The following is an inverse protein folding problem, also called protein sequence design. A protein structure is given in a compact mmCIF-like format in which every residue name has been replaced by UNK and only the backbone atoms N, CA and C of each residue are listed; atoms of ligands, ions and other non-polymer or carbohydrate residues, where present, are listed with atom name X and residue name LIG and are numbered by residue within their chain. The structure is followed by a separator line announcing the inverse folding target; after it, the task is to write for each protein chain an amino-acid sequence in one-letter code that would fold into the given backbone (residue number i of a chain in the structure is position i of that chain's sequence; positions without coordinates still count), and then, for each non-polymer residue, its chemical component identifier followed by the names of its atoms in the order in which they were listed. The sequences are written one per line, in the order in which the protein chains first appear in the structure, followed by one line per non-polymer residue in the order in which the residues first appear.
data_IF_024176339928
#
_entry.id   IF_024176339928
#
_cell.length_a   1.000
_cell.length_b   1.000
_cell.length_c   1.000
_cell.angle_alpha   90.00
_cell.angle_beta   90.00
_cell.angle_gamma   90.00
#
_symmetry.space_group_name_H-M   'P 1'
#
loop_
_entity.id
_entity.type
_entity.pdbx_description
1 polymer ?
2 polymer ?
3 non-polymer ?
4 non-polymer ?
5 non-polymer ?
6 water ?
#
# COMPACT_ATOMS: atom_id res chain seq x y z
CA UNK A 1 -15.05 -0.65 18.77
C UNK A 1 -15.41 -1.96 19.45
N UNK A 2 -15.72 -3.01 18.67
CA UNK A 2 -15.96 -4.39 19.18
C UNK A 2 -14.69 -4.95 19.82
N UNK A 3 -13.52 -4.33 19.61
CA UNK A 3 -12.22 -4.83 20.17
C UNK A 3 -11.82 -4.00 21.37
N UNK A 4 -12.70 -3.09 21.80
CA UNK A 4 -12.38 -2.13 22.87
C UNK A 4 -12.11 -2.81 24.20
N UNK A 5 -12.68 -4.00 24.43
CA UNK A 5 -12.49 -4.72 25.72
C UNK A 5 -11.24 -5.63 25.69
N UNK A 6 -10.58 -5.82 24.54
CA UNK A 6 -9.40 -6.70 24.45
C UNK A 6 -8.11 -5.90 24.70
N UNK A 7 -7.17 -6.50 25.45
CA UNK A 7 -5.82 -5.89 25.66
C UNK A 7 -5.15 -5.63 24.31
N UNK A 8 -4.37 -4.54 24.21
CA UNK A 8 -3.55 -4.29 22.99
C UNK A 8 -2.65 -5.49 22.69
N UNK A 9 -1.95 -6.05 23.70
CA UNK A 9 -0.99 -7.13 23.43
C UNK A 9 -1.75 -8.35 22.88
N UNK A 10 -2.94 -8.63 23.41
CA UNK A 10 -3.83 -9.74 22.96
C UNK A 10 -4.27 -9.53 21.50
N UNK A 11 -4.64 -8.32 21.14
CA UNK A 11 -5.02 -7.99 19.73
C UNK A 11 -3.84 -8.25 18.80
N UNK A 12 -2.64 -7.87 19.20
CA UNK A 12 -1.43 -8.06 18.34
C UNK A 12 -1.18 -9.56 18.24
N UNK A 13 -1.24 -10.28 19.37
CA UNK A 13 -0.99 -11.73 19.36
C UNK A 13 -2.00 -12.38 18.39
N UNK A 14 -3.29 -12.03 18.50
CA UNK A 14 -4.38 -12.59 17.66
C UNK A 14 -4.23 -12.16 16.21
N UNK A 15 -3.72 -10.98 15.92
CA UNK A 15 -3.46 -10.59 14.52
C UNK A 15 -2.41 -11.57 13.95
N UNK A 16 -1.39 -11.92 14.73
CA UNK A 16 -0.31 -12.83 14.24
C UNK A 16 -0.92 -14.21 14.01
N UNK A 17 -1.78 -14.66 14.91
CA UNK A 17 -2.47 -15.99 14.74
C UNK A 17 -3.36 -15.97 13.47
N UNK A 18 -4.16 -14.92 13.29
CA UNK A 18 -5.07 -14.76 12.15
C UNK A 18 -4.26 -14.82 10.86
N UNK A 19 -3.10 -14.17 10.83
CA UNK A 19 -2.17 -14.23 9.67
C UNK A 19 -1.77 -15.69 9.40
N UNK A 20 -1.41 -16.45 10.42
CA UNK A 20 -0.98 -17.86 10.27
C UNK A 20 -2.14 -18.70 9.73
N UNK A 21 -3.37 -18.37 10.10
CA UNK A 21 -4.60 -19.07 9.70
C UNK A 21 -5.14 -18.52 8.35
N UNK A 22 -4.48 -17.54 7.73
CA UNK A 22 -4.95 -16.84 6.51
C UNK A 22 -6.37 -16.29 6.74
N UNK A 23 -6.62 -15.77 7.93
CA UNK A 23 -7.91 -15.13 8.27
C UNK A 23 -7.70 -13.61 8.23
N UNK A 24 -7.63 -13.04 7.02
CA UNK A 24 -7.15 -11.64 6.89
C UNK A 24 -8.21 -10.65 7.36
N UNK A 25 -9.50 -10.93 7.21
CA UNK A 25 -10.52 -10.00 7.74
C UNK A 25 -10.38 -9.94 9.27
N UNK A 26 -10.22 -11.08 9.93
CA UNK A 26 -9.97 -11.09 11.40
C UNK A 26 -8.67 -10.33 11.70
N UNK A 27 -7.63 -10.57 10.93
CA UNK A 27 -6.32 -9.94 11.20
C UNK A 27 -6.49 -8.42 11.15
N UNK A 28 -7.22 -7.91 10.14
CA UNK A 28 -7.49 -6.47 9.95
C UNK A 28 -8.30 -5.92 11.14
N UNK A 29 -9.33 -6.61 11.56
CA UNK A 29 -10.16 -6.14 12.70
C UNK A 29 -9.30 -6.11 13.97
N UNK A 30 -8.43 -7.10 14.19
CA UNK A 30 -7.55 -7.11 15.40
C UNK A 30 -6.59 -5.90 15.32
N UNK A 31 -6.00 -5.64 14.15
CA UNK A 31 -5.08 -4.50 14.01
C UNK A 31 -5.83 -3.17 14.10
N UNK A 32 -7.02 -3.06 13.57
CA UNK A 32 -7.83 -1.82 13.74
C UNK A 32 -7.96 -1.58 15.26
N UNK A 33 -8.40 -2.61 15.99
CA UNK A 33 -8.59 -2.47 17.45
C UNK A 33 -7.29 -2.06 18.13
N UNK A 34 -6.14 -2.62 17.72
CA UNK A 34 -4.82 -2.24 18.28
C UNK A 34 -4.57 -0.76 18.00
N UNK A 35 -4.76 -0.31 16.77
CA UNK A 35 -4.58 1.13 16.43
C UNK A 35 -5.46 2.02 17.33
N UNK A 36 -6.72 1.64 17.54
CA UNK A 36 -7.69 2.45 18.30
C UNK A 36 -7.31 2.51 19.78
N UNK A 37 -6.37 1.71 20.26
CA UNK A 37 -5.83 1.91 21.63
C UNK A 37 -5.12 3.26 21.74
N UNK A 38 -4.72 3.87 20.61
CA UNK A 38 -4.18 5.25 20.64
C UNK A 38 -2.66 5.31 20.81
N UNK A 39 -1.96 4.21 21.04
CA UNK A 39 -0.50 4.19 21.13
C UNK A 39 0.08 4.13 19.71
N UNK A 40 1.24 4.73 19.51
CA UNK A 40 1.95 4.60 18.21
C UNK A 40 2.25 3.09 17.96
N UNK A 41 2.43 2.68 16.71
CA UNK A 41 2.74 1.29 16.33
C UNK A 41 4.24 1.12 16.13
N UNK A 42 4.76 -0.02 16.54
CA UNK A 42 6.13 -0.44 16.18
C UNK A 42 6.25 -0.76 14.68
N UNK A 43 7.46 -0.99 14.19
CA UNK A 43 7.70 -1.38 12.80
C UNK A 43 6.95 -2.70 12.51
N UNK A 44 7.09 -3.68 13.38
CA UNK A 44 6.40 -4.99 13.20
C UNK A 44 4.88 -4.75 13.15
N UNK A 45 4.37 -3.92 14.04
CA UNK A 45 2.89 -3.69 14.14
C UNK A 45 2.37 -2.91 12.91
N UNK A 46 3.14 -1.96 12.39
CA UNK A 46 2.77 -1.26 11.14
C UNK A 46 2.68 -2.28 10.03
N UNK A 47 3.61 -3.20 9.98
CA UNK A 47 3.64 -4.24 8.91
C UNK A 47 2.43 -5.17 9.07
N UNK A 48 2.03 -5.51 10.31
CA UNK A 48 0.83 -6.36 10.50
C UNK A 48 -0.40 -5.61 9.98
N UNK A 49 -0.49 -4.32 10.24
CA UNK A 49 -1.67 -3.52 9.83
C UNK A 49 -1.75 -3.51 8.31
N UNK A 50 -0.62 -3.21 7.66
CA UNK A 50 -0.52 -3.14 6.19
C UNK A 50 -0.83 -4.49 5.57
N UNK A 51 -0.24 -5.58 6.05
CA UNK A 51 -0.48 -6.93 5.43
C UNK A 51 -1.96 -7.29 5.57
N UNK A 52 -2.57 -7.01 6.73
CA UNK A 52 -3.99 -7.40 6.95
C UNK A 52 -4.84 -6.72 5.87
N UNK A 53 -4.79 -5.39 5.81
CA UNK A 53 -5.71 -4.64 4.93
C UNK A 53 -5.32 -4.84 3.46
N UNK A 54 -4.05 -5.08 3.16
CA UNK A 54 -3.63 -5.30 1.76
C UNK A 54 -4.32 -6.58 1.28
N UNK A 55 -4.35 -7.58 2.14
CA UNK A 55 -4.96 -8.87 1.78
C UNK A 55 -6.46 -8.70 1.62
N UNK A 56 -7.12 -8.00 2.54
CA UNK A 56 -8.59 -7.79 2.46
C UNK A 56 -8.91 -7.01 1.17
N UNK A 57 -8.30 -5.85 0.97
CA UNK A 57 -8.66 -4.99 -0.20
C UNK A 57 -8.22 -5.72 -1.47
N UNK A 58 -7.17 -6.55 -1.42
CA UNK A 58 -6.71 -7.33 -2.59
C UNK A 58 -7.76 -8.29 -3.10
N UNK A 59 -8.42 -9.04 -2.21
CA UNK A 59 -9.61 -9.85 -2.55
C UNK A 59 -10.72 -9.02 -3.19
N UNK A 60 -11.03 -7.85 -2.64
CA UNK A 60 -12.11 -6.99 -3.16
C UNK A 60 -11.71 -6.46 -4.54
N UNK A 61 -10.47 -5.99 -4.74
CA UNK A 61 -10.03 -5.47 -6.07
C UNK A 61 -10.15 -6.57 -7.12
N UNK A 62 -9.74 -7.78 -6.80
CA UNK A 62 -9.74 -8.91 -7.75
C UNK A 62 -11.21 -9.22 -8.10
N UNK A 63 -12.10 -9.26 -7.12
CA UNK A 63 -13.56 -9.49 -7.36
C UNK A 63 -14.14 -8.36 -8.20
N UNK A 64 -13.82 -7.10 -7.86
CA UNK A 64 -14.36 -5.94 -8.61
C UNK A 64 -13.94 -6.04 -10.08
N UNK A 65 -12.69 -6.43 -10.37
CA UNK A 65 -12.20 -6.44 -11.75
C UNK A 65 -12.95 -7.52 -12.55
N UNK A 66 -13.13 -8.69 -11.96
CA UNK A 66 -13.94 -9.77 -12.57
C UNK A 66 -15.35 -9.21 -12.88
N UNK A 67 -16.03 -8.61 -11.92
CA UNK A 67 -17.44 -8.14 -12.10
C UNK A 67 -17.47 -7.01 -13.13
N UNK A 68 -16.49 -6.07 -13.08
CA UNK A 68 -16.41 -4.93 -14.02
C UNK A 68 -16.27 -5.44 -15.47
N UNK A 69 -15.47 -6.49 -15.65
CA UNK A 69 -15.20 -7.09 -16.98
C UNK A 69 -16.48 -7.73 -17.51
N UNK A 70 -17.20 -8.44 -16.64
CA UNK A 70 -18.50 -9.04 -17.05
C UNK A 70 -19.47 -7.92 -17.43
N UNK A 71 -19.56 -6.89 -16.60
CA UNK A 71 -20.47 -5.74 -16.77
C UNK A 71 -20.19 -5.06 -18.12
N UNK A 72 -18.91 -4.79 -18.43
CA UNK A 72 -18.47 -4.20 -19.72
C UNK A 72 -18.93 -5.11 -20.87
N UNK A 73 -18.65 -6.42 -20.81
CA UNK A 73 -19.12 -7.40 -21.82
C UNK A 73 -20.64 -7.30 -22.00
N UNK A 74 -21.42 -7.33 -20.91
CA UNK A 74 -22.92 -7.30 -20.94
C UNK A 74 -23.44 -6.04 -21.64
N UNK A 75 -22.62 -5.00 -21.74
CA UNK A 75 -22.88 -3.76 -22.52
C UNK A 75 -22.15 -3.91 -23.86
N UNK A 83 -30.46 -7.51 -17.52
CA UNK A 83 -31.01 -7.14 -16.20
C UNK A 83 -30.00 -6.34 -15.36
N UNK A 84 -30.43 -5.82 -14.20
CA UNK A 84 -29.60 -4.96 -13.38
C UNK A 84 -28.61 -5.75 -12.50
N UNK A 85 -28.62 -7.08 -12.54
CA UNK A 85 -27.95 -7.90 -11.49
C UNK A 85 -26.42 -7.64 -11.52
N UNK A 86 -25.81 -7.64 -12.69
CA UNK A 86 -24.34 -7.53 -12.80
C UNK A 86 -23.93 -6.18 -12.21
N UNK A 87 -24.56 -5.10 -12.66
CA UNK A 87 -24.30 -3.74 -12.12
C UNK A 87 -24.54 -3.76 -10.60
N UNK A 88 -25.67 -4.28 -10.13
CA UNK A 88 -26.00 -4.22 -8.69
C UNK A 88 -24.91 -4.92 -7.88
N UNK A 89 -24.45 -6.08 -8.33
CA UNK A 89 -23.48 -6.88 -7.55
C UNK A 89 -22.08 -6.22 -7.64
N UNK A 90 -21.74 -5.67 -8.81
CA UNK A 90 -20.46 -4.90 -8.91
C UNK A 90 -20.50 -3.71 -7.94
N UNK A 91 -21.60 -2.96 -7.89
CA UNK A 91 -21.84 -1.85 -6.94
C UNK A 91 -21.71 -2.32 -5.49
N UNK A 92 -22.20 -3.50 -5.15
CA UNK A 92 -22.15 -4.04 -3.77
C UNK A 92 -20.68 -4.23 -3.40
N UNK A 93 -19.94 -4.89 -4.27
CA UNK A 93 -18.49 -5.17 -4.01
C UNK A 93 -17.74 -3.84 -3.98
N UNK A 94 -18.02 -2.93 -4.92
CA UNK A 94 -17.37 -1.60 -4.96
C UNK A 94 -17.63 -0.88 -3.63
N UNK A 95 -18.86 -0.88 -3.11
CA UNK A 95 -19.19 -0.17 -1.87
C UNK A 95 -18.40 -0.77 -0.70
N UNK A 96 -18.29 -2.09 -0.64
CA UNK A 96 -17.53 -2.76 0.45
C UNK A 96 -16.05 -2.41 0.32
N UNK A 97 -15.50 -2.39 -0.90
CA UNK A 97 -14.09 -1.96 -1.14
C UNK A 97 -13.89 -0.51 -0.66
N UNK A 98 -14.80 0.39 -1.03
CA UNK A 98 -14.71 1.82 -0.62
C UNK A 98 -14.76 1.87 0.90
N UNK A 99 -15.58 1.04 1.53
CA UNK A 99 -15.67 1.10 2.99
C UNK A 99 -14.39 0.69 3.68
N UNK A 100 -13.71 -0.34 3.21
CA UNK A 100 -12.37 -0.79 3.69
C UNK A 100 -11.35 0.35 3.48
N UNK A 101 -11.31 0.96 2.28
CA UNK A 101 -10.38 2.07 2.01
C UNK A 101 -10.67 3.21 2.99
N UNK A 102 -11.93 3.58 3.16
CA UNK A 102 -12.31 4.66 4.12
C UNK A 102 -11.90 4.29 5.54
N UNK A 103 -12.03 3.04 5.94
CA UNK A 103 -11.63 2.61 7.32
C UNK A 103 -10.13 2.84 7.50
N UNK A 104 -9.33 2.38 6.54
CA UNK A 104 -7.85 2.54 6.62
C UNK A 104 -7.48 4.02 6.61
N UNK A 105 -8.04 4.80 5.68
CA UNK A 105 -7.79 6.26 5.64
C UNK A 105 -8.20 6.92 6.96
N UNK A 106 -9.27 6.45 7.57
CA UNK A 106 -9.73 6.89 8.91
C UNK A 106 -8.69 6.63 9.99
N UNK A 107 -8.07 5.47 9.98
CA UNK A 107 -7.03 5.14 10.98
C UNK A 107 -5.82 6.04 10.73
N UNK A 108 -5.42 6.24 9.47
CA UNK A 108 -4.21 7.07 9.19
C UNK A 108 -4.47 8.52 9.64
N UNK A 109 -5.69 9.01 9.46
CA UNK A 109 -6.07 10.41 9.83
C UNK A 109 -6.36 10.57 11.33
N UNK A 110 -6.72 9.50 12.03
CA UNK A 110 -7.12 9.53 13.45
C UNK A 110 -6.44 8.41 14.24
N UNK A 111 -5.14 8.52 14.58
CA UNK A 111 -4.28 9.68 14.45
C UNK A 111 -2.87 9.23 14.09
N UNK A 112 -2.74 8.22 13.24
CA UNK A 112 -1.43 7.55 13.01
C UNK A 112 -0.45 8.56 12.41
N UNK A 113 -0.88 9.27 11.38
CA UNK A 113 0.04 10.15 10.61
C UNK A 113 0.47 11.29 11.54
N UNK A 114 -0.48 11.95 12.20
CA UNK A 114 -0.11 13.16 12.96
C UNK A 114 0.86 12.81 14.09
N UNK A 115 0.82 11.57 14.58
CA UNK A 115 1.69 11.14 15.71
C UNK A 115 2.95 10.43 15.21
N UNK A 116 3.17 10.41 13.90
CA UNK A 116 4.37 9.76 13.30
C UNK A 116 5.42 10.83 13.02
N UNK A 117 6.48 10.88 13.80
CA UNK A 117 7.59 11.86 13.65
C UNK A 117 8.81 11.26 13.01
N UNK A 118 9.07 9.97 13.19
CA UNK A 118 10.26 9.35 12.56
C UNK A 118 10.00 9.11 11.09
N UNK A 119 11.02 9.25 10.27
CA UNK A 119 10.91 9.05 8.82
C UNK A 119 10.30 7.69 8.49
N UNK A 120 10.71 6.62 9.20
CA UNK A 120 10.33 5.21 8.92
C UNK A 120 8.80 5.05 9.14
N UNK A 121 8.27 5.70 10.16
CA UNK A 121 6.82 5.63 10.43
C UNK A 121 6.03 6.57 9.50
N UNK A 122 6.49 7.80 9.33
CA UNK A 122 5.70 8.84 8.63
C UNK A 122 5.65 8.49 7.14
N UNK A 123 6.77 8.05 6.56
CA UNK A 123 6.77 7.64 5.13
C UNK A 123 5.89 6.39 4.98
N UNK A 124 5.96 5.43 5.91
CA UNK A 124 5.14 4.20 5.81
C UNK A 124 3.65 4.57 5.74
N UNK A 125 3.19 5.46 6.63
CA UNK A 125 1.75 5.80 6.74
C UNK A 125 1.31 6.64 5.55
N UNK A 126 2.18 7.53 5.08
CA UNK A 126 1.84 8.39 3.92
C UNK A 126 1.80 7.54 2.66
N UNK A 127 2.71 6.57 2.52
CA UNK A 127 2.63 5.60 1.42
C UNK A 127 1.25 4.88 1.48
N UNK A 128 0.85 4.42 2.67
CA UNK A 128 -0.45 3.72 2.81
C UNK A 128 -1.56 4.66 2.36
N UNK A 129 -1.51 5.93 2.77
CA UNK A 129 -2.59 6.89 2.43
C UNK A 129 -2.66 7.00 0.89
N UNK A 130 -1.51 7.09 0.24
CA UNK A 130 -1.43 7.09 -1.25
C UNK A 130 -2.04 5.83 -1.84
N UNK A 131 -1.68 4.66 -1.32
CA UNK A 131 -2.18 3.36 -1.79
C UNK A 131 -3.71 3.30 -1.67
N UNK A 132 -4.30 3.71 -0.53
CA UNK A 132 -5.76 3.49 -0.33
C UNK A 132 -6.55 4.53 -1.15
N UNK A 133 -6.05 5.74 -1.37
CA UNK A 133 -6.63 6.67 -2.38
C UNK A 133 -6.49 6.07 -3.78
N UNK A 134 -5.35 5.45 -4.09
CA UNK A 134 -5.18 4.77 -5.40
C UNK A 134 -6.29 3.71 -5.57
N UNK A 135 -6.53 2.89 -4.57
CA UNK A 135 -7.57 1.83 -4.68
C UNK A 135 -8.93 2.49 -4.91
N UNK A 136 -9.22 3.56 -4.17
CA UNK A 136 -10.45 4.33 -4.44
C UNK A 136 -10.46 4.84 -5.89
N UNK A 137 -9.33 5.33 -6.40
CA UNK A 137 -9.28 5.91 -7.76
C UNK A 137 -9.55 4.82 -8.80
N UNK A 138 -9.18 3.57 -8.54
CA UNK A 138 -9.32 2.45 -9.51
C UNK A 138 -10.82 2.24 -9.83
N UNK A 139 -11.71 2.53 -8.89
CA UNK A 139 -13.17 2.29 -9.05
C UNK A 139 -13.91 3.62 -9.22
N UNK A 140 -13.23 4.76 -9.17
CA UNK A 140 -13.86 6.08 -9.20
C UNK A 140 -14.23 6.47 -10.64
N UNK A 141 -15.39 7.12 -10.77
CA UNK A 141 -15.96 7.70 -12.01
C UNK A 141 -16.58 9.05 -11.60
N UNK A 145 -13.45 11.78 -8.95
CA UNK A 145 -12.34 10.89 -9.39
C UNK A 145 -11.05 11.71 -9.50
N UNK A 146 -11.16 12.94 -10.00
CA UNK A 146 -9.98 13.83 -10.10
C UNK A 146 -9.48 14.17 -8.70
N UNK A 147 -10.37 14.44 -7.76
CA UNK A 147 -9.99 14.87 -6.39
C UNK A 147 -9.38 13.64 -5.70
N UNK A 148 -9.90 12.45 -5.96
CA UNK A 148 -9.32 11.21 -5.33
C UNK A 148 -7.89 11.01 -5.83
N UNK A 149 -7.66 11.17 -7.13
CA UNK A 149 -6.32 11.01 -7.74
C UNK A 149 -5.40 12.04 -7.13
N UNK A 150 -5.84 13.28 -6.99
CA UNK A 150 -4.93 14.32 -6.43
C UNK A 150 -4.63 14.01 -4.95
N UNK A 151 -5.58 13.40 -4.21
CA UNK A 151 -5.32 12.99 -2.81
C UNK A 151 -4.22 11.91 -2.80
N UNK A 152 -4.31 10.94 -3.68
CA UNK A 152 -3.28 9.88 -3.79
C UNK A 152 -1.93 10.57 -4.05
N UNK A 153 -1.90 11.42 -5.08
CA UNK A 153 -0.67 12.10 -5.55
C UNK A 153 -0.03 12.86 -4.38
N UNK A 154 -0.82 13.68 -3.70
CA UNK A 154 -0.40 14.50 -2.57
C UNK A 154 0.28 13.65 -1.49
N UNK A 155 -0.35 12.54 -1.11
CA UNK A 155 0.17 11.68 -0.03
C UNK A 155 1.48 11.06 -0.51
N UNK A 156 1.50 10.50 -1.72
CA UNK A 156 2.73 9.91 -2.30
C UNK A 156 3.84 10.95 -2.34
N UNK A 157 3.55 12.16 -2.79
CA UNK A 157 4.57 13.23 -2.96
C UNK A 157 5.18 13.57 -1.59
N UNK A 158 4.35 13.75 -0.55
CA UNK A 158 4.85 14.13 0.79
C UNK A 158 5.77 13.00 1.27
N UNK A 159 5.37 11.75 1.04
CA UNK A 159 6.15 10.57 1.44
C UNK A 159 7.48 10.55 0.65
N UNK A 160 7.44 10.87 -0.64
CA UNK A 160 8.68 10.84 -1.46
C UNK A 160 9.62 11.93 -0.93
N UNK A 161 9.07 13.11 -0.64
CA UNK A 161 9.94 14.24 -0.20
C UNK A 161 10.65 13.81 1.11
N UNK A 163 11.25 10.82 2.24
CA UNK A 163 12.12 9.62 2.00
C UNK A 163 13.44 10.09 1.37
N UNK A 164 13.35 11.01 0.43
CA UNK A 164 14.57 11.41 -0.32
C UNK A 164 15.47 12.19 0.63
N UNK A 165 14.92 12.87 1.61
CA UNK A 165 15.70 13.68 2.58
C UNK A 165 16.26 12.80 3.69
N UNK A 166 15.53 11.76 4.12
CA UNK A 166 15.80 11.12 5.43
C UNK A 166 16.29 9.68 5.31
N UNK A 167 16.13 9.03 4.18
CA UNK A 167 16.39 7.58 4.04
C UNK A 167 17.39 7.39 2.92
N UNK A 168 18.24 6.35 3.01
CA UNK A 168 19.12 6.00 1.90
C UNK A 168 18.34 5.44 0.74
N UNK A 169 18.90 5.48 -0.49
CA UNK A 169 18.19 5.02 -1.67
C UNK A 169 17.83 3.53 -1.69
N UNK A 170 18.44 2.71 -0.82
CA UNK A 170 18.13 1.27 -0.75
C UNK A 170 17.09 0.96 0.33
N UNK A 171 16.68 1.94 1.12
CA UNK A 171 15.68 1.72 2.20
C UNK A 171 14.47 1.05 1.58
N UNK A 172 14.08 -0.17 2.03
CA UNK A 172 12.95 -0.88 1.45
C UNK A 172 11.61 -0.11 1.48
N UNK A 173 11.42 0.72 2.51
CA UNK A 173 10.19 1.56 2.56
C UNK A 173 10.23 2.57 1.42
N UNK A 174 11.34 3.27 1.26
CA UNK A 174 11.58 4.23 0.16
C UNK A 174 11.40 3.53 -1.18
N UNK A 175 11.95 2.33 -1.35
CA UNK A 175 11.83 1.57 -2.62
C UNK A 175 10.38 1.19 -2.92
N UNK A 176 9.65 0.70 -1.94
CA UNK A 176 8.25 0.26 -2.11
C UNK A 176 7.36 1.43 -2.40
N UNK A 177 7.65 2.56 -1.78
CA UNK A 177 6.94 3.83 -2.08
C UNK A 177 7.15 4.19 -3.54
N UNK A 178 8.40 4.22 -4.02
CA UNK A 178 8.66 4.64 -5.40
C UNK A 178 8.00 3.65 -6.36
N UNK A 179 8.08 2.37 -6.07
CA UNK A 179 7.39 1.32 -6.85
C UNK A 179 5.91 1.69 -7.02
N UNK A 180 5.23 1.94 -5.89
CA UNK A 180 3.75 2.15 -5.90
C UNK A 180 3.42 3.48 -6.56
N UNK A 181 4.23 4.53 -6.32
CA UNK A 181 4.04 5.86 -6.92
C UNK A 181 4.26 5.73 -8.43
N UNK A 182 5.24 4.94 -8.87
CA UNK A 182 5.44 4.76 -10.34
C UNK A 182 4.19 4.11 -10.93
N UNK A 183 3.60 3.12 -10.26
CA UNK A 183 2.38 2.42 -10.79
C UNK A 183 1.21 3.43 -10.79
N UNK A 184 1.09 4.24 -9.76
CA UNK A 184 0.10 5.35 -9.74
C UNK A 184 0.25 6.17 -11.03
N UNK A 185 1.49 6.55 -11.37
CA UNK A 185 1.71 7.43 -12.54
C UNK A 185 1.24 6.69 -13.78
N UNK A 186 1.59 5.42 -13.88
CA UNK A 186 1.40 4.69 -15.15
C UNK A 186 -0.09 4.40 -15.39
N UNK A 187 -0.77 3.90 -14.36
CA UNK A 187 -2.12 3.23 -14.38
C UNK A 187 -3.22 4.24 -14.05
N UNK A 188 -2.94 5.22 -13.20
CA UNK A 188 -4.00 6.11 -12.63
C UNK A 188 -3.89 7.50 -13.22
N UNK A 189 -2.69 8.08 -13.26
CA UNK A 189 -2.47 9.48 -13.69
C UNK A 189 -2.24 9.53 -15.21
N UNK A 190 -2.19 8.40 -15.89
CA UNK A 190 -1.98 8.39 -17.35
C UNK A 190 -0.65 9.10 -17.67
N UNK A 191 0.38 8.92 -16.84
CA UNK A 191 1.72 9.55 -17.05
C UNK A 191 2.77 8.45 -17.19
N UNK A 192 2.70 7.61 -18.25
CA UNK A 192 3.66 6.51 -18.36
C UNK A 192 5.12 6.96 -18.37
N UNK A 193 5.42 8.14 -18.87
CA UNK A 193 6.83 8.61 -18.95
C UNK A 193 7.31 8.93 -17.54
N UNK A 194 6.46 9.57 -16.75
CA UNK A 194 6.80 9.81 -15.33
C UNK A 194 7.03 8.47 -14.62
N UNK A 195 6.18 7.48 -14.86
CA UNK A 195 6.28 6.13 -14.23
C UNK A 195 7.63 5.49 -14.52
N UNK A 196 8.00 5.50 -15.79
CA UNK A 196 9.26 4.89 -16.28
C UNK A 196 10.47 5.64 -15.69
N UNK A 197 10.46 6.96 -15.71
CA UNK A 197 11.54 7.81 -15.16
C UNK A 197 11.70 7.54 -13.66
N UNK A 198 10.60 7.54 -12.96
CA UNK A 198 10.72 7.30 -11.50
C UNK A 198 11.31 5.90 -11.26
N UNK A 199 10.82 4.85 -11.94
CA UNK A 199 11.25 3.45 -11.68
C UNK A 199 12.75 3.29 -12.03
N UNK A 200 13.17 3.91 -13.14
CA UNK A 200 14.58 3.84 -13.63
C UNK A 200 15.49 4.54 -12.63
N UNK A 201 15.22 5.80 -12.29
CA UNK A 201 16.05 6.57 -11.33
C UNK A 201 16.10 5.84 -9.98
N UNK A 202 14.96 5.34 -9.52
CA UNK A 202 14.91 4.63 -8.22
C UNK A 202 15.79 3.39 -8.25
N UNK A 203 15.70 2.62 -9.32
CA UNK A 203 16.50 1.36 -9.49
C UNK A 203 18.01 1.70 -9.52
N UNK A 204 18.37 2.69 -10.34
CA UNK A 204 19.79 3.07 -10.58
C UNK A 204 20.37 3.60 -9.26
N UNK A 205 19.68 4.46 -8.54
CA UNK A 205 20.23 5.02 -7.29
C UNK A 205 20.35 3.90 -6.25
N UNK A 206 19.44 2.93 -6.23
CA UNK A 206 19.52 1.84 -5.25
C UNK A 206 20.76 1.00 -5.62
N UNK A 207 20.86 0.61 -6.87
CA UNK A 207 22.01 -0.21 -7.35
C UNK A 207 23.34 0.38 -6.89
N UNK A 208 23.49 1.70 -6.95
CA UNK A 208 24.76 2.37 -6.59
C UNK A 208 24.99 2.39 -5.07
N UNK A 209 23.98 2.12 -4.24
CA UNK A 209 24.09 2.12 -2.76
C UNK A 209 24.18 0.67 -2.20
N UNK A 210 23.97 -0.37 -3.03
CA UNK A 210 23.92 -1.76 -2.52
C UNK A 210 25.24 -2.10 -1.82
N UNK A 211 26.35 -1.53 -2.27
CA UNK A 211 27.69 -1.86 -1.72
C UNK A 211 27.77 -1.55 -0.22
N UNK A 212 26.87 -0.72 0.33
CA UNK A 212 26.87 -0.32 1.75
C UNK A 212 26.15 -1.32 2.66
N UNK A 213 25.45 -2.28 2.10
CA UNK A 213 24.53 -3.14 2.87
C UNK A 213 25.18 -4.45 3.32
N UNK A 214 24.66 -4.97 4.41
CA UNK A 214 24.85 -6.39 4.82
C UNK A 214 24.12 -7.31 3.86
N UNK A 215 24.46 -8.60 3.93
CA UNK A 215 23.81 -9.68 3.17
C UNK A 215 22.28 -9.59 3.40
N UNK A 216 21.84 -9.39 4.65
CA UNK A 216 20.38 -9.37 4.96
C UNK A 216 19.69 -8.13 4.36
N UNK A 217 20.24 -6.93 4.46
CA UNK A 217 19.66 -5.69 3.89
C UNK A 217 19.69 -5.77 2.35
N UNK A 218 20.77 -6.33 1.82
CA UNK A 218 20.93 -6.52 0.36
C UNK A 218 19.77 -7.35 -0.20
N UNK A 219 19.44 -8.45 0.47
CA UNK A 219 18.29 -9.31 0.10
C UNK A 219 17.00 -8.50 0.10
N UNK A 220 16.75 -7.72 1.15
CA UNK A 220 15.49 -6.95 1.29
C UNK A 220 15.39 -5.90 0.16
N UNK A 221 16.47 -5.17 -0.11
CA UNK A 221 16.53 -4.12 -1.17
C UNK A 221 16.40 -4.72 -2.57
N UNK A 222 17.16 -5.75 -2.89
CA UNK A 222 17.15 -6.32 -4.26
C UNK A 222 15.77 -6.93 -4.55
N UNK A 223 15.07 -7.51 -3.56
CA UNK A 223 13.70 -8.05 -3.82
C UNK A 223 12.80 -6.93 -4.40
N UNK A 224 12.83 -5.73 -3.83
CA UNK A 224 11.93 -4.65 -4.33
C UNK A 224 12.51 -4.08 -5.63
N UNK A 225 13.83 -4.04 -5.76
CA UNK A 225 14.43 -3.60 -7.04
C UNK A 225 13.95 -4.50 -8.18
N UNK A 226 13.79 -5.80 -7.92
CA UNK A 226 13.36 -6.73 -8.98
C UNK A 226 11.92 -6.37 -9.40
N UNK A 227 11.07 -5.94 -8.46
CA UNK A 227 9.73 -5.47 -8.84
C UNK A 227 9.80 -4.24 -9.74
N UNK A 228 10.69 -3.26 -9.46
CA UNK A 228 10.88 -2.10 -10.34
C UNK A 228 11.32 -2.61 -11.72
N UNK A 229 12.28 -3.54 -11.77
CA UNK A 229 12.76 -4.11 -13.06
C UNK A 229 11.59 -4.80 -13.79
N UNK A 230 10.79 -5.58 -13.10
CA UNK A 230 9.67 -6.30 -13.77
C UNK A 230 8.73 -5.30 -14.45
N UNK A 231 8.35 -4.22 -13.76
CA UNK A 231 7.50 -3.16 -14.36
C UNK A 231 8.22 -2.56 -15.57
N UNK A 232 9.47 -2.14 -15.39
CA UNK A 232 10.18 -1.47 -16.51
C UNK A 232 10.20 -2.40 -17.73
N UNK A 233 10.32 -3.71 -17.53
CA UNK A 233 10.34 -4.70 -18.64
C UNK A 233 8.99 -4.70 -19.37
N UNK A 234 7.91 -4.60 -18.63
CA UNK A 234 6.54 -4.54 -19.20
C UNK A 234 6.31 -3.20 -19.91
N UNK A 235 6.98 -2.11 -19.48
CA UNK A 235 6.66 -0.71 -19.89
C UNK A 235 7.55 -0.22 -21.06
N UNK A 236 8.67 -0.88 -21.35
CA UNK A 236 9.70 -0.43 -22.34
C UNK A 236 10.14 -1.61 -23.23
N UNK B 4 0.31 -4.41 -12.81
CA UNK B 4 1.78 -4.19 -12.59
C UNK B 4 2.11 -4.50 -11.12
N UNK B 5 3.39 -4.71 -10.81
CA UNK B 5 3.90 -5.04 -9.46
C UNK B 5 3.71 -3.86 -8.51
N UNK B 6 3.02 -4.06 -7.43
CA UNK B 6 3.07 -3.06 -6.37
C UNK B 6 3.62 -3.79 -5.15
N UNK B 7 3.93 -2.99 -4.20
CA UNK B 7 4.66 -3.44 -2.97
C UNK B 7 3.78 -4.44 -2.21
N UNK B 8 4.39 -5.51 -1.66
CA UNK B 8 3.76 -6.30 -0.59
C UNK B 8 2.83 -7.36 -1.16
N UNK B 9 1.96 -7.98 -0.33
CA UNK B 9 1.21 -9.18 -0.74
C UNK B 9 0.19 -9.00 -1.89
N UNK B 10 -0.38 -10.11 -2.34
CA UNK B 10 -1.53 -10.21 -3.30
C UNK B 10 -2.71 -10.91 -2.61
X LIG C 1 8.81 8.59 -24.57
X LIG D 1 -20.53 3.03 -6.88
X LIG E 1 -4.21 -2.58 28.66
X LIG F 1 -26.25 -7.32 -4.95
X LIG G 1 9.22 -6.22 9.88
X LIG G 1 7.84 -3.87 4.75
X LIG G 1 10.17 -4.64 5.02
X LIG G 1 6.00 -8.46 7.38
X LIG G 1 7.35 -7.46 8.09
X LIG G 1 7.34 -7.76 9.48
X LIG G 1 6.34 -8.71 9.91
X LIG G 1 5.51 -9.21 8.90
X LIG G 1 4.30 -10.25 8.94
X LIG G 1 3.91 -10.83 10.02
X LIG G 1 3.68 -10.52 7.61
X LIG G 1 8.29 -7.14 10.35
X LIG G 1 9.27 -5.91 8.50
X LIG G 1 8.34 -6.50 7.57
X LIG G 1 8.45 -6.06 6.13
X LIG G 1 8.82 -4.64 5.70
X LIG G 1 7.74 -2.38 5.00
#
# INVERSE_FOLDING_TARGET
GAMGSMERASLIQKAKLAEQAERYEDMAAFMKGAVEKGEELSCEERNLLSVAYKNVVGGQRAAWRVLSSIEQKSNEEGSEEKGPEVREYREKVETELQGVCDTVLGLLDSHLIKEAGDAESRVFYLKMKGDYYRYLAEVATGDDKKRIIDSARSAYQEAMDISKKEMPPTNPIRLGLALNFSVFHYEIANSPEEAISLAKTTFDEAMADLHTLSEDSYKDSTLIMQLLRDNLTLWTADNAGEEGGEAPQEPQS
KLMFKTEGPDSD
MG MG
MG MG
MG MG
CA CA
KM2 C10 C15 C17 S01 C02 C03 C04 C05 C06 N07 N08 C09 C11 C12 N13 C14 N16
#
